data_IF_189268106590
#
_entry.id   IF_189268106590
#
_cell.length_a   1.000
_cell.length_b   1.000
_cell.length_c   1.000
_cell.angle_alpha   90.00
_cell.angle_beta   90.00
_cell.angle_gamma   90.00
#
_symmetry.space_group_name_H-M   'P 1'
#
loop_
_entity.id
_entity.type
_entity.pdbx_description
1 polymer ?
#
# COMPACT_ATOMS: atom_id res chain seq x y z
N UNK A 1 -0.73 81.93 -68.05
CA UNK A 1 -1.63 82.31 -66.82
C UNK A 1 -3.13 81.41 -67.31
N UNK A 2 -3.39 80.38 -66.95
CA UNK A 2 -5.00 79.31 -67.40
C UNK A 2 -4.75 77.89 -66.97
N UNK A 3 -4.91 77.10 -65.61
CA UNK A 3 -5.24 76.36 -64.89
C UNK A 3 -6.16 75.37 -65.98
N UNK A 4 -5.89 74.77 -66.35
CA UNK A 4 -6.77 73.21 -67.17
C UNK A 4 -6.64 72.07 -67.06
N UNK A 5 -7.43 71.21 -66.11
CA UNK A 5 -7.81 69.81 -65.58
C UNK A 5 -6.85 68.69 -66.58
N UNK A 6 -6.50 67.61 -66.19
CA UNK A 6 -6.53 66.41 -67.02
C UNK A 6 -6.70 65.54 -66.36
N UNK A 7 -7.96 64.72 -66.42
CA UNK A 7 -8.23 63.45 -65.83
C UNK A 7 -7.05 62.43 -66.74
N UNK A 8 -6.64 61.11 -65.73
CA UNK A 8 -6.10 60.09 -66.50
C UNK A 8 -6.26 58.82 -65.51
N UNK A 9 -7.10 57.88 -65.69
CA UNK A 9 -7.43 56.68 -65.16
C UNK A 9 -5.94 55.44 -64.45
N UNK A 10 -6.60 54.59 -63.68
CA UNK A 10 -6.31 53.33 -63.89
C UNK A 10 -4.99 52.41 -63.80
N UNK A 11 -4.69 52.31 -62.01
CA UNK A 11 -4.16 51.12 -62.32
C UNK A 11 -4.23 50.13 -60.79
N UNK A 12 -5.32 49.53 -60.27
CA UNK A 12 -5.57 48.38 -59.13
C UNK A 12 -4.37 47.66 -59.59
N UNK A 13 -3.01 47.35 -58.33
CA UNK A 13 -2.29 46.31 -58.51
C UNK A 13 -2.76 45.69 -57.22
N UNK A 14 -3.25 44.30 -57.48
CA UNK A 14 -3.47 43.29 -56.16
C UNK A 14 -2.16 42.77 -56.06
N UNK A 15 -1.70 42.88 -54.64
CA UNK A 15 -0.70 42.75 -54.03
C UNK A 15 -1.51 40.67 -53.11
N UNK A 16 -1.19 40.20 -54.25
CA UNK A 16 -1.04 38.72 -53.61
C UNK A 16 -0.36 38.29 -52.62
N UNK A 17 -0.65 38.87 -51.50
CA UNK A 17 0.62 38.44 -50.21
C UNK A 17 0.60 36.32 -50.21
N UNK A 18 1.66 35.70 -50.80
CA UNK A 18 1.77 34.37 -50.47
C UNK A 18 2.07 34.51 -48.92
N UNK A 19 1.41 34.43 -47.99
CA UNK A 19 1.72 33.77 -46.66
C UNK A 19 2.15 32.21 -46.60
N UNK A 20 3.37 31.87 -46.97
CA UNK A 20 3.58 30.78 -46.94
C UNK A 20 4.04 30.61 -45.67
N UNK A 21 2.45 29.73 -45.03
CA UNK A 21 2.31 29.34 -44.06
C UNK A 21 3.47 27.95 -43.22
N UNK A 22 4.18 28.12 -43.06
CA UNK A 22 5.35 27.35 -42.09
C UNK A 22 4.55 26.59 -41.29
N UNK A 23 3.85 25.62 -41.68
CA UNK A 23 3.45 24.41 -40.74
C UNK A 23 4.65 23.83 -40.12
N UNK A 24 5.06 24.46 -39.07
CA UNK A 24 6.03 23.88 -38.16
C UNK A 24 5.41 22.63 -37.13
N UNK A 25 5.85 21.23 -37.70
CA UNK A 25 5.76 19.90 -36.89
C UNK A 25 5.78 20.18 -36.18
N UNK A 26 5.55 20.77 -34.62
CA UNK A 26 5.96 20.40 -33.62
C UNK A 26 6.10 18.86 -33.13
N UNK A 27 7.11 18.41 -33.33
CA UNK A 27 7.39 17.03 -32.48
C UNK A 27 7.43 17.16 -31.65
N UNK A 28 5.84 16.49 -30.92
CA UNK A 28 5.84 16.16 -29.72
C UNK A 28 6.70 14.69 -29.53
N UNK A 29 7.80 15.26 -28.85
CA UNK A 29 8.66 13.73 -28.69
C UNK A 29 8.05 13.59 -27.14
N UNK A 30 7.51 12.21 -27.18
CA UNK A 30 6.53 11.30 -26.60
C UNK A 30 7.62 11.47 -24.95
N UNK A 31 7.88 11.93 -24.27
CA UNK A 31 8.34 12.24 -22.88
C UNK A 31 7.86 10.76 -22.24
N UNK A 32 8.77 9.78 -22.49
CA UNK A 32 8.76 8.67 -21.74
C UNK A 32 7.99 9.01 -20.68
N UNK A 33 7.45 9.29 -20.12
CA UNK A 33 7.17 8.46 -18.83
C UNK A 33 7.81 7.38 -18.35
N UNK A 34 8.79 7.54 -18.02
CA UNK A 34 9.41 6.18 -17.31
C UNK A 34 8.27 5.76 -16.27
N UNK A 35 7.74 4.49 -16.71
CA UNK A 35 6.33 3.83 -16.26
C UNK A 35 7.56 3.52 -14.96
N UNK A 36 7.14 4.15 -13.84
CA UNK A 36 7.89 3.92 -12.68
C UNK A 36 7.38 2.74 -12.10
N UNK A 37 8.44 1.48 -11.93
CA UNK A 37 8.19 -0.09 -11.92
C UNK A 37 6.84 -0.13 -10.86
N UNK A 38 5.84 -0.75 -10.98
CA UNK A 38 5.05 -0.29 -9.74
C UNK A 38 5.18 -1.46 -9.38
N UNK A 39 5.70 -2.15 -8.49
CA UNK A 39 5.33 -3.43 -7.58
C UNK A 39 4.02 -3.84 -7.44
N UNK A 40 3.83 -5.21 -7.27
CA UNK A 40 2.71 -5.62 -6.88
C UNK A 40 2.76 -6.38 -5.75
N UNK A 41 2.20 -6.72 -5.02
CA UNK A 41 1.08 -7.30 -3.86
C UNK A 41 -0.09 -7.59 -3.79
N UNK A 42 -0.23 -8.64 -2.80
CA UNK A 42 -1.52 -9.64 -2.65
C UNK A 42 -2.30 -8.98 -1.74
N UNK A 43 -1.95 -7.95 -0.96
CA UNK A 43 -3.05 -7.04 0.09
C UNK A 43 -2.27 -5.86 -0.19
N UNK A 44 -1.05 -5.01 -0.36
CA UNK A 44 -1.07 -3.73 -0.20
C UNK A 44 -1.24 -2.58 -1.54
N UNK A 45 -1.62 -1.52 -1.67
CA UNK A 45 -1.35 -0.47 -2.36
C UNK A 45 -1.04 1.05 -1.84
N UNK A 46 -0.61 1.27 -2.37
CA UNK A 46 0.12 2.90 -1.72
C UNK A 46 2.17 2.85 -2.40
N UNK A 47 2.58 3.60 -1.32
CA UNK A 47 3.99 4.23 -1.25
C UNK A 47 4.95 3.06 -0.32
N UNK A 48 5.92 2.55 -0.80
CA UNK A 48 6.94 2.56 0.29
C UNK A 48 7.84 3.41 -0.66
N UNK A 49 8.35 3.51 0.97
CA UNK A 49 10.15 4.20 1.14
C UNK A 49 11.10 3.21 1.59
N UNK A 50 12.32 2.90 0.83
CA UNK A 50 13.16 2.17 0.90
C UNK A 50 14.52 2.34 1.03
N UNK A 51 16.02 2.16 1.65
CA UNK A 51 16.98 2.28 1.33
C UNK A 51 17.17 2.16 0.16
N UNK A 52 17.93 3.46 -1.15
CA UNK A 52 18.57 3.05 -2.06
C UNK A 52 19.90 2.28 -2.23
N UNK A 53 19.53 1.70 -2.96
CA UNK A 53 20.93 0.73 -3.41
C UNK A 53 22.27 0.87 -2.64
N UNK A 54 22.68 0.04 -1.53
CA UNK A 54 23.73 0.26 -1.32
C UNK A 54 23.98 1.25 -0.02
N UNK A 55 22.30 1.91 0.12
CA UNK A 55 22.68 2.92 1.63
C UNK A 55 21.82 2.28 2.43
N UNK A 56 22.36 2.58 3.92
CA UNK A 56 21.81 1.59 4.68
C UNK A 56 20.57 3.27 5.33
N UNK A 57 19.93 3.36 4.67
CA UNK A 57 18.60 4.11 5.32
C UNK A 57 17.63 3.48 6.44
N UNK A 58 17.87 4.11 7.20
CA UNK A 58 17.14 3.71 8.89
C UNK A 58 16.16 5.15 8.83
N UNK A 59 14.55 4.69 9.30
CA UNK A 59 13.23 5.09 9.35
C UNK A 59 13.23 5.28 10.35
N UNK A 60 13.14 6.07 10.95
CA UNK A 60 12.77 6.64 12.82
C UNK A 60 11.35 7.21 12.55
N UNK A 61 10.77 8.32 11.55
CA UNK A 61 9.64 8.60 11.84
C UNK A 61 8.76 8.35 10.21
N UNK A 62 7.92 7.82 10.03
CA UNK A 62 6.82 8.17 9.26
C UNK A 62 5.65 8.79 9.24
N UNK A 63 5.34 9.68 8.66
CA UNK A 63 3.64 10.82 9.36
C UNK A 63 2.94 10.55 7.67
N UNK A 64 1.53 10.73 7.76
CA UNK A 64 0.33 10.87 6.95
C UNK A 64 -0.75 11.45 7.22
N UNK A 65 -1.45 11.96 5.80
CA UNK A 65 -3.07 12.11 6.16
C UNK A 65 -4.10 11.71 5.24
N UNK A 66 -4.81 11.52 5.48
CA UNK A 66 -5.99 10.81 4.50
C UNK A 66 -7.49 11.06 5.24
N UNK A 67 -8.28 11.22 4.54
CA UNK A 67 -9.76 11.32 4.58
C UNK A 67 -10.34 10.04 4.74
N UNK A 68 -10.87 9.71 6.23
CA UNK A 68 -11.28 8.31 6.05
C UNK A 68 -12.89 7.68 4.89
N UNK A 69 -12.58 7.04 4.13
CA UNK A 69 -13.22 6.88 3.27
C UNK A 69 -14.23 5.66 3.38
N UNK A 70 -15.73 6.57 2.62
CA UNK A 70 -16.97 5.71 2.77
C UNK A 70 -16.83 4.14 2.16
N UNK A 71 -17.23 2.81 2.67
CA UNK A 71 -17.22 2.12 2.03
C UNK A 71 -18.26 1.41 1.68
N UNK A 72 -18.58 0.87 0.40
CA UNK A 72 -19.64 0.65 -0.35
C UNK A 72 -19.76 -1.01 -0.22
N UNK A 73 -21.11 -1.57 0.85
CA UNK A 73 -21.07 -2.86 1.04
C UNK A 73 -22.10 -3.69 0.39
N UNK A 74 -22.24 -3.24 -1.08
CA UNK A 74 -23.46 -3.74 -1.76
C UNK A 74 -22.46 -5.04 -2.36
N UNK A 75 -21.53 -5.70 -2.06
CA UNK A 75 -21.02 -6.27 -2.71
C UNK A 75 -20.87 -7.31 -1.38
N UNK A 76 -21.57 -7.42 -0.63
CA UNK A 76 -21.58 -7.94 0.76
C UNK A 76 -20.07 -7.51 1.71
N UNK A 77 -19.65 -8.52 2.52
CA UNK A 77 -18.93 -9.12 3.10
C UNK A 77 -17.28 -8.29 2.80
N UNK A 78 -16.45 -7.49 3.52
CA UNK A 78 -15.39 -6.71 2.64
C UNK A 78 -14.58 -6.17 4.23
N UNK A 79 -13.38 -5.49 3.76
CA UNK A 79 -12.35 -5.24 4.37
C UNK A 79 -11.41 -4.88 3.57
N UNK A 80 -11.24 -3.50 4.58
CA UNK A 80 -10.25 -1.86 3.84
C UNK A 80 -9.45 -1.52 4.97
N UNK A 81 -8.16 -1.55 5.00
CA UNK A 81 -7.49 -0.81 6.04
C UNK A 81 -6.59 0.53 5.41
N UNK A 82 -6.39 1.62 6.14
CA UNK A 82 -5.90 2.74 5.46
C UNK A 82 -4.65 2.85 6.97
N UNK A 83 -3.32 3.25 6.23
CA UNK A 83 -2.36 3.25 7.35
C UNK A 83 -1.05 3.92 6.92
N UNK A 84 -0.03 4.29 7.72
CA UNK A 84 1.03 4.66 7.99
C UNK A 84 1.87 3.91 8.72
N UNK A 85 3.25 3.26 8.27
CA UNK A 85 4.03 2.73 8.96
C UNK A 85 5.18 2.69 8.69
N UNK A 86 5.98 1.38 9.79
CA UNK A 86 7.42 1.33 9.24
C UNK A 86 7.61 0.15 9.32
N UNK A 87 8.40 -0.41 8.90
CA UNK A 87 9.04 -1.74 8.44
C UNK A 87 8.28 -2.67 7.32
N UNK A 88 8.42 -4.12 7.38
CA UNK A 88 7.34 -4.80 6.51
C UNK A 88 7.50 -5.20 5.61
N UNK A 89 8.13 -3.96 4.85
CA UNK A 89 8.51 -4.18 3.39
C UNK A 89 9.75 -5.00 3.11
N UNK A 90 9.81 -6.20 1.95
CA UNK A 90 11.10 -6.80 1.49
C UNK A 90 10.87 -8.45 1.64
N UNK A 91 11.11 -9.34 1.34
CA UNK A 91 10.45 -10.88 1.90
C UNK A 91 11.28 -10.82 2.84
N UNK A 92 12.40 -10.79 3.50
CA UNK A 92 13.11 -10.67 4.97
C UNK A 92 12.50 -10.10 6.40
N UNK A 93 11.23 -9.12 5.74
CA UNK A 93 11.16 -8.12 6.92
C UNK A 93 10.47 -9.13 7.86
N UNK A 94 10.25 -9.15 9.20
CA UNK A 94 9.50 -9.93 10.34
C UNK A 94 8.83 -9.33 11.63
N UNK A 95 8.58 -7.51 11.31
CA UNK A 95 8.64 -6.33 11.58
C UNK A 95 7.88 -5.47 11.25
N UNK A 96 6.72 -5.14 11.68
CA UNK A 96 6.08 -3.90 11.09
C UNK A 96 5.30 -2.81 12.26
N UNK A 97 5.71 -1.90 12.17
CA UNK A 97 5.04 -0.83 13.37
C UNK A 97 3.85 0.32 12.69
N UNK A 98 2.98 -0.31 12.35
CA UNK A 98 1.51 0.51 12.05
C UNK A 98 0.49 1.37 12.89
N UNK A 99 0.19 2.27 12.43
CA UNK A 99 -1.00 2.87 12.72
C UNK A 99 -2.33 3.02 11.73
N UNK A 100 -3.76 3.08 12.16
CA UNK A 100 -4.58 3.28 11.10
C UNK A 100 -6.14 3.17 11.54
N UNK A 101 -6.64 3.40 10.08
CA UNK A 101 -8.10 2.90 10.41
C UNK A 101 -8.69 1.58 9.57
N UNK A 102 -9.83 1.30 9.58
CA UNK A 102 -10.54 0.13 8.74
C UNK A 102 -11.63 0.72 8.22
N UNK A 103 -12.21 0.48 7.16
CA UNK A 103 -13.40 0.75 6.43
C UNK A 103 -14.38 -0.55 6.19
N UNK A 104 -14.49 -1.33 6.75
CA UNK A 104 -14.98 -2.57 6.99
C UNK A 104 -16.29 -2.65 6.27
N UNK A 105 -16.72 -3.94 5.74
CA UNK A 105 -18.29 -4.28 5.21
C UNK A 105 -18.38 -5.68 6.18
N UNK A 106 -19.74 -5.68 6.80
CA UNK A 106 -20.15 -6.54 7.64
C UNK A 106 -20.65 -7.83 6.93
N UNK A 107 -21.52 -8.73 7.20
CA UNK A 107 -22.14 -9.51 6.06
C UNK A 107 -23.67 -8.91 5.97
N UNK A 108 -24.12 -8.24 7.03
CA UNK A 108 -25.57 -7.78 6.61
C UNK A 108 -25.40 -6.15 5.43
N UNK A 109 -24.22 -6.39 4.95
CA UNK A 109 -24.40 -5.01 4.14
C UNK A 109 -23.83 -3.72 4.62
N UNK A 110 -23.20 -3.68 5.86
CA UNK A 110 -23.58 -1.91 6.82
C UNK A 110 -22.04 -1.91 6.91
N UNK A 111 -21.12 -0.66 6.83
CA UNK A 111 -19.91 -0.53 7.03
C UNK A 111 -19.86 0.11 8.56
N UNK A 112 -18.80 -0.62 8.68
CA UNK A 112 -18.30 -0.38 10.26
C UNK A 112 -16.66 0.40 9.73
N UNK A 113 -16.26 1.59 11.05
CA UNK A 113 -15.10 2.17 10.88
C UNK A 113 -14.49 2.08 12.05
N UNK A 114 -13.39 2.10 12.43
CA UNK A 114 -12.45 1.95 13.84
C UNK A 114 -11.06 1.99 13.57
N UNK A 115 -10.24 2.57 14.12
CA UNK A 115 -8.73 3.29 14.64
C UNK A 115 -8.47 1.97 14.99
N UNK A 116 -7.10 1.58 14.90
CA UNK A 116 -6.58 0.55 15.84
C UNK A 116 -4.51 1.15 15.40
N UNK A 117 -3.91 0.51 16.34
CA UNK A 117 -2.67 -0.04 15.74
C UNK A 117 -1.76 -1.20 15.98
N UNK A 118 -1.20 -1.68 15.39
CA UNK A 118 -0.06 -2.82 15.41
C UNK A 118 1.46 -2.66 15.32
N UNK A 119 1.75 -4.27 16.12
CA UNK A 119 3.21 -4.21 16.23
C UNK A 119 3.81 -5.64 15.80
N UNK A 120 3.60 -5.79 14.62
CA UNK A 120 3.49 -7.03 13.96
C UNK A 120 5.00 -7.75 14.86
N UNK A 121 4.63 -9.31 15.32
CA UNK A 121 3.98 -9.76 14.71
C UNK A 121 2.66 -10.04 15.55
N UNK A 122 2.43 -8.96 16.64
CA UNK A 122 1.53 -8.97 17.53
C UNK A 122 0.04 -8.93 16.60
N UNK A 123 -1.10 -9.31 17.55
CA UNK A 123 -2.40 -8.85 16.62
C UNK A 123 -2.40 -7.08 16.99
N UNK A 124 -2.95 -6.67 16.06
CA UNK A 124 -3.75 -5.84 16.09
C UNK A 124 -4.67 -5.17 17.42
N UNK A 125 -4.24 -3.90 18.11
CA UNK A 125 -5.31 -3.52 19.07
C UNK A 125 -5.79 -2.37 18.50
N UNK A 126 -7.07 -2.24 19.00
CA UNK A 126 -8.42 -1.07 18.46
C UNK A 126 -8.04 0.38 19.54
N UNK A 127 -8.23 1.26 18.81
CA UNK A 127 -7.67 2.26 19.76
C UNK A 127 -9.17 3.15 20.14
N UNK A 128 -9.06 3.28 21.45
CA UNK A 128 -10.47 4.08 21.81
C UNK A 128 -10.90 5.39 21.03
N UNK A 129 -10.98 5.54 19.66
CA UNK A 129 -11.00 6.71 18.97
C UNK A 129 -12.20 6.17 17.86
N UNK A 130 -13.46 7.02 18.30
CA UNK A 130 -14.57 7.05 17.55
C UNK A 130 -14.17 7.57 15.82
N UNK A 131 -14.50 6.69 14.88
CA UNK A 131 -13.81 7.25 13.48
C UNK A 131 -15.17 6.93 12.29
N UNK A 132 -15.37 7.99 11.54
CA UNK A 132 -16.25 7.92 10.55
C UNK A 132 -16.58 8.07 9.07
N UNK A 133 -16.50 7.87 8.30
CA UNK A 133 -16.57 8.42 7.06
C UNK A 133 -16.42 9.73 6.86
N UNK A 134 -15.34 10.22 6.18
CA UNK A 134 -15.71 11.42 5.78
C UNK A 134 -14.60 12.25 6.51
N UNK A 135 -13.86 11.66 7.72
CA UNK A 135 -13.25 12.33 8.79
C UNK A 135 -11.79 12.30 8.17
N UNK A 136 -10.65 13.50 8.77
CA UNK A 136 -9.79 14.09 8.33
C UNK A 136 -8.51 13.41 9.86
N UNK A 137 -8.28 12.18 8.94
CA UNK A 137 -6.75 11.37 9.76
C UNK A 137 -5.66 12.16 9.76
N UNK A 138 -5.06 12.28 10.59
CA UNK A 138 -3.57 12.05 10.85
C UNK A 138 -2.89 11.14 11.64
N UNK A 139 -2.18 9.70 11.09
CA UNK A 139 -1.12 8.52 11.54
C UNK A 139 0.24 8.69 11.83
N UNK A 140 0.79 8.59 12.38
CA UNK A 140 2.25 8.76 13.00
C UNK A 140 2.68 7.84 13.41
N UNK A 141 3.61 7.21 12.79
CA UNK A 141 4.66 6.02 13.82
C UNK A 141 5.98 6.62 14.29
N UNK A 142 6.85 6.49 15.39
CA UNK A 142 8.31 6.41 15.51
C UNK A 142 8.86 5.83 16.32
N UNK A 143 9.80 5.43 16.02
CA UNK A 143 10.83 4.21 16.63
C UNK A 143 12.16 4.99 16.89
N UNK A 144 12.00 4.62 18.43
CA UNK A 144 13.95 5.12 19.41
C UNK A 144 14.29 4.43 19.98
N UNK A 145 15.29 3.21 19.56
CA UNK A 145 15.85 2.18 20.15
C UNK A 145 14.49 1.28 19.86
N UNK A 146 13.98 0.63 21.10
CA UNK A 146 12.91 -0.58 21.00
C UNK A 146 12.17 0.14 21.50
N UNK A 147 11.98 1.42 21.78
CA UNK A 147 10.57 2.55 21.75
C UNK A 147 9.81 2.98 20.71
N UNK A 148 8.70 2.44 20.18
CA UNK A 148 7.66 2.71 19.17
C UNK A 148 6.49 3.39 19.99
N UNK A 149 6.66 4.84 19.48
CA UNK A 149 5.43 5.53 19.22
C UNK A 149 4.51 5.66 18.12
N UNK A 150 3.04 5.82 18.61
CA UNK A 150 1.98 5.11 17.71
C UNK A 150 1.07 6.52 17.79
N UNK A 151 0.37 6.99 17.05
CA UNK A 151 -0.05 8.39 17.16
C UNK A 151 -1.50 8.11 16.01
N UNK A 152 -2.77 8.24 16.05
CA UNK A 152 -3.97 8.99 15.33
C UNK A 152 -4.59 9.83 15.66
N UNK A 153 -4.65 11.09 15.37
CA UNK A 153 -5.41 11.98 15.51
C UNK A 153 -7.03 12.23 14.06
N UNK A 154 -7.89 12.40 14.84
CA UNK A 154 -8.81 13.07 13.93
C UNK A 154 -8.93 14.68 14.17
N UNK A 155 -8.70 14.81 12.85
CA UNK A 155 -8.67 16.30 13.04
C UNK A 155 -9.96 17.18 12.52
N UNK A 156 -11.38 16.09 12.09
CA UNK A 156 -12.65 16.95 11.96
C UNK A 156 -13.06 16.74 13.54
N UNK A 157 -13.00 16.13 14.38
CA UNK A 157 -13.26 16.29 15.60
C UNK A 157 -12.32 16.57 16.98
N UNK A 158 -11.13 16.65 16.40
CA UNK A 158 -10.19 17.06 17.55
C UNK A 158 -9.18 16.09 18.42
N UNK A 159 -10.01 14.98 18.45
CA UNK A 159 -9.71 13.71 19.29
C UNK A 159 -8.61 12.54 18.88
N UNK A 160 -7.76 12.43 20.11
CA UNK A 160 -6.25 11.54 18.89
C UNK A 160 -6.06 10.35 20.17
N UNK A 161 -5.23 9.51 20.19
CA UNK A 161 -4.90 8.46 20.80
C UNK A 161 -3.59 8.06 20.35
N UNK A 162 -2.47 8.45 21.09
CA UNK A 162 -1.13 7.88 21.72
C UNK A 162 -0.79 7.00 22.16
N UNK A 163 0.18 5.89 22.06
CA UNK A 163 0.81 4.74 22.31
C UNK A 163 2.01 4.68 22.47
N UNK A 164 2.73 4.75 23.67
CA UNK A 164 4.25 4.61 23.32
C UNK A 164 4.72 2.96 23.88
N UNK A 165 5.12 2.24 23.24
CA UNK A 165 5.26 0.90 23.27
C UNK A 165 6.69 0.44 23.26
N UNK A 166 7.11 -1.02 23.90
CA UNK A 166 8.10 -1.59 24.08
C UNK A 166 7.88 -2.62 22.34
N UNK A 167 8.87 -2.53 21.71
CA UNK A 167 9.44 -3.92 20.65
C UNK A 167 10.87 -4.04 20.41
N UNK A 168 10.88 -5.41 20.76
CA UNK A 168 12.70 -5.87 21.06
C UNK A 168 13.19 -5.39 19.92
N UNK A 169 12.83 -6.01 18.38
CA UNK A 169 13.51 -5.53 17.05
C UNK A 169 12.12 -5.16 16.26
N UNK A 170 12.35 -3.95 16.05
CA UNK A 170 11.55 -2.76 15.13
C UNK A 170 12.20 -2.67 14.40
N UNK A 171 11.38 -2.72 13.01
CA UNK A 171 11.82 -2.63 11.73
C UNK A 171 11.75 -1.58 11.15
N UNK A 172 12.85 -0.56 10.99
CA UNK A 172 13.44 0.38 10.56
C UNK A 172 14.00 0.38 9.11
N UNK A 173 13.82 -0.56 7.88
CA UNK A 173 14.28 -0.64 6.72
C UNK A 173 13.75 0.43 5.64
N UNK A 174 12.46 0.10 5.68
CA UNK A 174 11.33 1.30 5.17
C UNK A 174 10.36 2.02 6.13
N UNK A 175 9.49 2.86 4.89
CA UNK A 175 8.56 3.26 5.57
C UNK A 175 7.21 3.17 4.30
N UNK A 176 5.79 3.24 4.74
CA UNK A 176 4.83 3.11 4.08
C UNK A 176 3.91 4.12 4.48
N UNK A 177 2.93 4.11 3.12
CA UNK A 177 1.60 4.63 2.99
C UNK A 177 0.40 3.81 2.17
N UNK A 178 -0.40 3.12 3.20
CA UNK A 178 -0.98 1.82 2.27
C UNK A 178 -2.31 2.08 2.44
N UNK A 179 -2.78 1.62 1.30
CA UNK A 179 -4.47 1.32 1.60
C UNK A 179 -4.12 -0.65 1.44
N UNK A 180 -5.04 -0.96 2.17
CA UNK A 180 -4.51 -2.71 2.15
C UNK A 180 -6.17 -3.49 2.38
N UNK A 181 -5.75 -4.55 1.76
CA UNK A 181 -6.58 -6.06 2.14
C UNK A 181 -6.19 -6.50 3.08
N UNK A 182 -6.65 -6.46 4.08
CA UNK A 182 -6.50 -7.09 5.49
C UNK A 182 -6.37 -8.51 5.21
N UNK A 183 -5.50 -9.06 5.94
CA UNK A 183 -5.07 -10.70 6.33
C UNK A 183 -5.66 -11.05 7.39
N UNK A 184 -6.02 -12.68 7.38
CA UNK A 184 -6.42 -13.79 8.47
C UNK A 184 -5.89 -14.42 8.76
N UNK A 185 -4.66 -15.18 9.62
CA UNK A 185 -4.28 -15.44 10.41
C UNK A 185 -4.49 -16.94 10.92
N UNK A 186 -4.37 -18.32 10.21
CA UNK A 186 -4.04 -19.84 11.37
C UNK A 186 -3.28 -19.83 12.44
N UNK A 187 -3.78 -20.51 13.15
CA UNK A 187 -2.93 -20.94 14.45
C UNK A 187 -2.12 -21.25 14.30
N UNK A 188 -1.53 -21.31 13.02
CA UNK A 188 0.09 -22.31 12.38
C UNK A 188 0.65 -20.58 12.14
N UNK A 189 0.00 -19.47 11.77
CA UNK A 189 0.88 -18.10 11.06
C UNK A 189 0.35 -18.10 9.71
N UNK A 190 -0.39 -19.00 8.74
CA UNK A 190 -0.06 -18.61 7.74
C UNK A 190 -1.36 -18.13 7.26
N UNK A 191 -0.96 -16.73 6.68
CA UNK A 191 -1.90 -15.33 6.43
C UNK A 191 -2.68 -15.80 5.34
N UNK A 192 -3.57 -15.11 4.89
CA UNK A 192 -4.42 -14.83 3.63
C UNK A 192 -5.30 -13.77 3.51
N UNK A 193 -4.91 -13.05 2.85
CA UNK A 193 -5.68 -11.83 2.58
C UNK A 193 -7.22 -11.68 2.40
N UNK A 194 -7.94 -11.21 2.84
CA UNK A 194 -9.32 -10.85 3.44
C UNK A 194 -9.98 -10.69 1.73
N UNK A 195 -11.51 -10.55 1.38
CA UNK A 195 -12.25 -9.70 0.68
C UNK A 195 -11.56 -8.34 0.61
N UNK A 196 -11.57 -7.28 -0.19
CA UNK A 196 -11.45 -6.10 -0.57
C UNK A 196 -12.55 -5.36 -0.65
N UNK A 197 -12.80 -4.58 0.44
CA UNK A 197 -14.05 -3.62 0.22
C UNK A 197 -13.71 -2.68 -0.47
N UNK A 198 -14.72 -2.19 -1.39
CA UNK A 198 -14.78 -0.82 -2.22
C UNK A 198 -15.11 0.33 -1.33
N UNK A 199 -13.98 0.70 -1.26
CA UNK A 199 -13.68 2.17 -0.59
C UNK A 199 -13.66 2.89 -1.44
N UNK A 200 -13.81 3.05 -2.69
CA UNK A 200 -13.71 4.01 -4.26
C UNK A 200 -12.46 4.72 -4.15
N UNK A 201 -12.02 5.37 -3.54
CA UNK A 201 -10.91 6.19 -3.10
C UNK A 201 -10.41 6.61 -2.11
N UNK A 202 -9.04 6.39 -1.87
CA UNK A 202 -8.47 7.05 -0.69
C UNK A 202 -7.68 8.34 -0.67
N UNK A 203 -7.26 9.27 -0.54
CA UNK A 203 -6.30 10.26 -0.90
C UNK A 203 -5.01 10.58 0.47
N UNK A 204 -4.05 9.72 0.56
CA UNK A 204 -2.93 10.33 1.28
C UNK A 204 -2.29 11.48 1.47
N UNK A 205 -1.65 12.46 1.41
CA UNK A 205 -1.50 13.76 2.15
C UNK A 205 -0.32 14.10 2.93
N UNK A 206 0.51 14.88 3.23
CA UNK A 206 1.26 15.13 3.97
C UNK A 206 2.26 14.23 4.46
N UNK A 207 2.74 13.30 3.09
CA UNK A 207 3.26 12.20 3.36
C UNK A 207 4.63 12.06 3.71
N UNK A 208 5.49 12.26 4.95
CA UNK A 208 6.86 12.61 5.00
C UNK A 208 7.06 11.11 5.90
N UNK A 209 8.75 10.98 5.61
CA UNK A 209 9.28 10.01 6.44
C UNK A 209 10.27 10.80 7.10
N UNK A 210 11.15 10.48 8.28
CA UNK A 210 12.38 10.95 8.59
C UNK A 210 13.10 9.41 8.68
N UNK A 211 14.44 9.93 8.02
CA UNK A 211 15.49 8.97 7.94
C UNK A 211 16.96 9.54 7.89
N UNK A 212 17.59 8.91 8.69
CA UNK A 212 19.32 9.02 9.48
C UNK A 212 18.81 10.88 9.90
N UNK A 213 18.30 11.61 10.51
CA UNK A 213 17.66 12.43 10.74
C UNK A 213 17.25 13.75 9.83
N UNK A 214 16.77 13.25 8.51
CA UNK A 214 16.37 14.14 7.43
C UNK A 214 15.25 13.58 7.29
N UNK A 215 14.33 14.54 6.83
CA UNK A 215 12.92 14.50 7.12
C UNK A 215 12.36 15.15 5.70
N UNK A 216 11.60 14.42 4.85
CA UNK A 216 10.97 14.53 3.34
C UNK A 216 9.85 13.80 3.24
N UNK A 217 9.47 14.43 1.50
CA UNK A 217 8.17 13.80 1.08
C UNK A 217 8.62 12.52 0.59
N UNK A 218 7.88 11.58 0.21
CA UNK A 218 7.79 10.05 -0.43
C UNK A 218 9.20 10.03 -1.59
N UNK A 219 8.94 11.16 -2.45
CA UNK A 219 9.98 11.34 -3.47
C UNK A 219 11.17 11.73 -2.98
N UNK A 220 11.37 12.19 -1.36
CA UNK A 220 12.77 12.68 -1.47
C UNK A 220 14.13 11.87 -1.94
N UNK A 221 15.41 12.67 -2.51
CA UNK A 221 16.20 11.94 -3.29
C UNK A 221 17.02 11.03 -2.33
N UNK A 222 16.86 11.34 -0.70
CA UNK A 222 17.74 10.43 0.24
C UNK A 222 17.27 9.03 0.25
N UNK A 223 15.93 8.69 -0.31
CA UNK A 223 15.88 7.09 -0.36
C UNK A 223 15.11 7.20 -1.83
N UNK A 224 14.59 5.74 -1.83
CA UNK A 224 14.07 4.77 -3.23
C UNK A 224 12.43 4.92 -2.62
N UNK A 225 11.48 5.41 -3.70
CA UNK A 225 10.18 5.26 -3.50
C UNK A 225 9.56 4.35 -4.45
N UNK A 226 8.90 3.41 -3.87
CA UNK A 226 7.95 2.62 -5.29
C UNK A 226 6.87 2.63 -5.00
N UNK A 227 5.85 2.62 -6.23
CA UNK A 227 4.16 2.10 -5.98
C UNK A 227 3.97 1.29 -5.87
N UNK A 228 3.47 0.33 -5.11
CA UNK A 228 2.90 -0.78 -4.56
C UNK A 228 1.26 -1.01 -5.18
N UNK A 229 0.78 -1.53 -6.24
CA UNK A 229 -0.41 -1.84 -6.53
C UNK A 229 -0.81 -3.24 -6.24
N UNK A 230 -1.80 -3.27 -5.91
CA UNK A 230 -2.73 -4.37 -4.99
C UNK A 230 -3.32 -5.27 -6.32
N UNK A 231 -3.25 -6.31 -6.81
CA UNK A 231 -3.20 -7.19 -7.62
C UNK A 231 -4.19 -8.47 -7.41
N UNK A 232 -5.37 -8.44 -6.66
CA UNK A 232 -5.84 -9.11 -5.80
C UNK A 232 -5.38 -10.46 -6.55
N UNK A 233 -5.08 -11.13 -5.34
CA UNK A 233 -4.41 -12.83 -5.15
C UNK A 233 -4.10 -13.26 -4.44
N UNK A 234 -4.93 -13.76 -3.35
CA UNK A 234 -4.34 -15.24 -2.59
C UNK A 234 -4.10 -16.45 -3.49
N UNK A 235 -2.62 -16.58 -3.91
CA UNK A 235 -2.75 -18.14 -4.55
C UNK A 235 -2.82 -19.18 -3.39
N UNK A 236 -3.53 -20.35 -4.09
CA UNK A 236 -3.94 -21.36 -3.89
C UNK A 236 -3.59 -21.78 -2.34
N UNK A 237 -4.04 -21.81 -1.09
CA UNK A 237 -3.88 -22.77 -0.36
C UNK A 237 -5.13 -23.25 0.17
N UNK A 238 -5.51 -24.25 0.36
CA UNK A 238 -6.35 -24.95 0.40
C UNK A 238 -6.91 -24.80 2.15
N UNK A 239 -7.83 -24.04 2.15
CA UNK A 239 -8.93 -23.57 3.24
C UNK A 239 -9.20 -22.56 3.78
N UNK A 240 -9.71 -21.83 4.06
CA UNK A 240 -10.24 -20.49 5.12
C UNK A 240 -11.04 -19.43 4.47
N UNK A 241 -10.96 -19.08 3.23
CA UNK A 241 -12.09 -18.02 2.88
C UNK A 241 -12.59 -18.46 1.52
N UNK A 242 -14.48 -18.78 1.35
CA UNK A 242 -15.19 -19.23 0.52
C UNK A 242 -14.98 -18.22 -0.68
N UNK A 243 -15.09 -16.97 -0.62
CA UNK A 243 -15.42 -15.65 -1.47
C UNK A 243 -14.01 -15.57 -2.11
N UNK A 244 -13.36 -15.83 -2.89
CA UNK A 244 -12.12 -15.41 -3.42
C UNK A 244 -12.35 -13.86 -3.73
N UNK A 245 -11.76 -12.67 -3.23
CA UNK A 245 -11.83 -11.14 -4.31
C UNK A 245 -10.37 -11.25 -5.10
N UNK A 246 -11.22 -10.69 -6.36
CA UNK A 246 -10.00 -10.32 -7.27
C UNK A 246 -9.75 -9.02 -7.48
N UNK A 247 -10.91 -8.63 -6.16
CA UNK A 247 -11.09 -6.71 -6.47
C UNK A 247 -8.93 -6.35 -5.96
N UNK A 248 -8.86 -5.51 -6.98
CA UNK A 248 -7.43 -4.38 -6.97
C UNK A 248 -7.63 -3.30 -6.46
N UNK A 249 -6.25 -2.57 -6.20
CA UNK A 249 -6.56 -1.22 -6.11
C UNK A 249 -5.44 -0.68 -6.55
N UNK A 250 -4.80 0.59 -6.93
CA UNK A 250 -3.87 1.12 -7.52
C UNK A 250 -3.68 2.42 -7.11
N UNK A 251 -2.83 3.05 -6.63
CA UNK A 251 -1.63 4.00 -6.30
C UNK A 251 -2.00 4.81 -7.61
N UNK A 252 -1.99 6.62 -7.38
CA UNK A 252 -2.01 7.22 -8.28
C UNK A 252 -0.60 7.59 -8.15
N UNK A 253 0.32 8.29 -9.41
CA UNK A 253 1.45 9.14 -9.51
C UNK A 253 1.48 10.55 -8.33
N UNK A 254 2.72 10.20 -7.55
CA UNK A 254 2.99 11.17 -6.57
C UNK A 254 2.59 12.37 -7.28
N UNK A 255 2.16 13.43 -6.15
CA UNK A 255 1.77 14.90 -6.74
C UNK A 255 3.19 15.44 -6.86
N UNK A 256 3.25 16.72 -7.25
CA UNK A 256 4.10 17.80 -7.68
C UNK A 256 5.27 17.90 -6.94
N UNK A 257 5.17 17.62 -5.46
CA UNK A 257 6.14 17.89 -4.02
C UNK A 257 6.06 15.99 -3.64
N UNK A 258 5.65 15.22 -4.06
CA UNK A 258 6.33 14.47 -3.62
C UNK A 258 5.15 13.49 -2.38
N UNK A 259 4.79 14.62 -2.00
CA UNK A 259 4.06 13.98 -0.67
C UNK A 259 2.47 13.65 -0.64
N UNK A 260 2.00 13.44 -1.90
CA UNK A 260 0.50 13.81 -2.06
C UNK A 260 0.44 12.17 -3.05
N UNK A 261 -0.67 11.47 -3.00
CA UNK A 261 -1.16 10.24 -4.17
C UNK A 261 -2.48 10.23 -3.42
N UNK A 262 -3.55 9.53 -4.39
CA UNK A 262 -4.48 8.59 -3.96
C UNK A 262 -4.45 7.32 -4.37
N UNK A 263 -5.35 6.23 -3.54
CA UNK A 263 -5.46 4.49 -4.40
C UNK A 263 -6.80 4.53 -4.44
N UNK A 264 -7.08 4.48 -5.97
CA UNK A 264 -8.28 3.81 -6.03
C UNK A 264 -8.51 2.28 -5.98
N UNK A 265 -9.67 2.27 -5.34
CA UNK A 265 -10.42 0.60 -5.70
C UNK A 265 -10.70 0.12 -7.18
N UNK A 266 -10.46 -1.14 -7.45
CA UNK A 266 -11.43 -1.28 -8.73
C UNK A 266 -11.92 -2.77 -8.79
N UNK A 267 -12.89 -2.84 -9.00
CA UNK A 267 -13.81 -4.30 -9.20
C UNK A 267 -12.62 -5.54 -9.48
N UNK A 268 -12.80 -6.44 -9.38
CA UNK A 268 -12.71 -8.11 -10.25
C UNK A 268 -12.78 -7.30 -11.45
N UNK A 269 -11.81 -7.93 -12.44
CA UNK A 269 -11.28 -7.50 -14.14
C UNK A 269 -11.57 -5.99 -14.54
N UNK A 270 -11.79 -4.87 -13.85
CA UNK A 270 -11.32 -3.63 -14.04
C UNK A 270 -10.06 -3.36 -14.08
N UNK A 271 -9.22 -4.28 -13.83
CA UNK A 271 -7.54 -3.76 -13.42
C UNK A 271 -7.00 -3.49 -14.96
N UNK A 272 -6.04 -2.99 -14.78
CA UNK A 272 -5.37 -2.91 -16.29
C UNK A 272 -4.18 -3.96 -16.35
N UNK A 273 -4.69 -5.10 -17.11
CA UNK A 273 -3.92 -6.54 -17.10
C UNK A 273 -1.98 -5.92 -17.54
N UNK A 274 -1.42 -5.31 -17.09
CA UNK A 274 0.25 -5.79 -17.32
C UNK A 274 0.20 -6.48 -18.07
N UNK A 275 1.02 -6.16 -18.85
CA UNK A 275 1.43 -7.28 -20.29
C UNK A 275 2.45 -8.26 -19.77
N UNK A 276 1.77 -9.58 -19.16
CA UNK A 276 2.50 -10.64 -18.73
C UNK A 276 2.65 -11.29 -19.80
N UNK A 277 4.14 -11.12 -20.33
CA UNK A 277 4.73 -12.10 -21.51
C UNK A 277 5.15 -13.06 -20.51
N UNK A 278 3.73 -14.59 -21.02
CA UNK A 278 4.55 -15.72 -20.00
C UNK A 278 5.69 -16.54 -20.37
N UNK A 279 6.94 -16.41 -19.45
CA UNK A 279 7.90 -16.52 -19.16
C UNK A 279 8.21 -17.26 -17.96
N UNK A 280 8.05 -18.91 -18.12
CA UNK A 280 8.42 -19.94 -17.14
C UNK A 280 8.91 -19.41 -15.85
N UNK A 281 9.11 -19.79 -14.75
CA UNK A 281 9.87 -20.13 -13.53
C UNK A 281 11.08 -19.79 -13.64
N UNK A 282 11.30 -18.37 -13.66
CA UNK A 282 12.94 -17.79 -13.41
C UNK A 282 13.09 -16.84 -12.12
N UNK A 283 14.05 -17.25 -11.60
CA UNK A 283 13.99 -16.30 -10.37
C UNK A 283 14.23 -14.73 -10.78
N UNK A 284 13.31 -14.08 -10.41
CA UNK A 284 13.36 -12.76 -10.47
C UNK A 284 14.12 -12.24 -8.75
N UNK A 285 15.67 -11.30 -9.29
CA UNK A 285 16.61 -11.19 -8.29
C UNK A 285 15.94 -10.49 -7.43
N UNK A 286 15.62 -10.37 -6.13
CA UNK A 286 15.66 -9.47 -5.30
C UNK A 286 16.76 -8.09 -5.43
N UNK A 287 15.69 -7.21 -5.29
CA UNK A 287 16.81 -5.84 -5.72
C UNK A 287 17.08 -5.36 -4.54
N UNK A 288 17.13 -5.81 -3.31
CA UNK A 288 17.33 -5.42 -1.94
C UNK A 288 18.45 -6.65 -1.38
N UNK A 289 18.78 -8.05 -2.21
CA UNK A 289 19.90 -9.13 -1.56
C UNK A 289 21.47 -8.39 -2.08
N UNK A 290 21.73 -7.69 -1.09
CA UNK A 290 23.51 -8.14 -1.02
C UNK A 290 24.23 -8.70 -1.36
N UNK A 291 24.36 -8.99 -2.74
CA UNK A 291 25.45 -10.24 -2.54
C UNK A 291 26.92 -9.78 -2.63
N UNK A 292 27.57 -10.27 -1.31
CA UNK A 292 28.64 -10.10 -1.41
C UNK A 292 29.58 -11.30 -2.26
N UNK A 293 30.79 -11.18 -3.17
CA UNK A 293 31.10 -12.70 -3.94
C UNK A 293 32.70 -12.95 -2.92
N UNK A 294 32.16 -14.36 -2.79
CA UNK A 294 33.60 -15.09 -2.93
C UNK A 294 33.11 -17.01 -2.76
N UNK A 295 33.75 -17.55 -4.14
CA UNK A 295 33.14 -18.91 -4.01
C UNK A 295 34.20 -19.52 -3.08
N UNK A 296 33.71 -20.98 -2.90
CA UNK A 296 34.35 -22.84 -3.77
C UNK A 296 33.46 -23.47 -2.51
N UNK A 297 32.93 -24.28 -3.64
CA UNK A 297 32.18 -25.63 -3.11
C UNK A 297 33.02 -26.37 -2.21
N UNK A 298 31.92 -27.79 -1.39
CA UNK A 298 31.99 -28.87 -1.94
C UNK A 298 30.73 -29.41 -0.37
N UNK A 299 30.13 -30.43 -1.13
CA UNK A 299 29.21 -31.26 -1.07
C UNK A 299 29.30 -31.69 -0.12
N UNK A 300 28.54 -32.42 0.76
CA UNK A 300 28.05 -33.72 1.42
C UNK A 300 26.75 -33.94 1.57
N UNK A 301 26.09 -34.75 1.05
CA UNK A 301 24.99 -35.73 1.59
C UNK A 301 25.27 -36.44 2.81
N UNK A 302 23.97 -37.01 3.50
CA UNK A 302 24.21 -38.04 4.70
C UNK A 302 22.62 -37.73 5.07
N UNK A 303 21.75 -38.37 5.26
CA UNK A 303 21.76 -40.01 4.83
C UNK A 303 20.88 -40.21 6.25
N UNK A 304 19.90 -40.19 6.07
CA UNK A 304 18.77 -41.41 6.79
C UNK A 304 18.44 -41.26 8.40
N UNK A 305 17.16 -42.08 8.63
CA UNK A 305 16.72 -42.62 9.99
C UNK A 305 16.25 -41.57 10.97
N UNK A 306 15.17 -41.63 11.49
CA UNK A 306 14.29 -42.78 11.70
C UNK A 306 13.67 -42.54 13.46
N UNK A 307 12.69 -43.22 13.92
CA UNK A 307 12.46 -43.70 15.12
C UNK A 307 10.96 -43.21 15.57
N UNK A 308 9.59 -43.60 15.88
CA UNK A 308 9.24 -43.52 16.26
C UNK A 308 8.62 -42.85 17.83
N UNK A 309 7.44 -42.70 18.60
CA UNK A 309 6.88 -42.25 19.29
C UNK A 309 5.26 -42.28 19.78
N UNK A 310 4.92 -43.46 19.47
CA UNK A 310 3.20 -43.67 19.40
C UNK A 310 2.69 -43.04 21.58
N UNK A 311 1.55 -43.00 21.73
CA UNK A 311 0.74 -42.72 22.98
C UNK A 311 -0.37 -41.82 23.60
N UNK A 312 -1.41 -42.69 23.07
CA UNK A 312 -2.65 -42.14 23.81
C UNK A 312 -3.66 -41.11 24.10
N UNK A 313 -4.60 -40.55 23.64
CA UNK A 313 -5.97 -41.51 24.06
C UNK A 313 -6.27 -40.61 25.22
N UNK A 314 -7.20 -39.76 25.90
CA UNK A 314 -8.55 -40.29 25.41
C UNK A 314 -9.54 -39.24 25.96
N UNK A 315 -11.05 -39.05 25.60
CA UNK A 315 -11.59 -38.36 26.37
C UNK A 315 -12.87 -37.22 26.30
N UNK A 316 -13.59 -38.18 24.90
CA UNK A 316 -14.78 -37.01 25.15
C UNK A 316 -15.59 -37.15 26.38
N UNK A 317 -17.16 -36.17 26.76
CA UNK A 317 -17.82 -36.24 27.62
C UNK A 317 -18.83 -35.41 26.97
N UNK A 318 -20.12 -35.81 26.58
CA UNK A 318 -21.38 -35.10 26.58
C UNK A 318 -21.69 -34.61 27.57
N UNK A 319 -22.54 -33.51 27.84
CA UNK A 319 -23.57 -32.79 28.85
C UNK A 319 -23.65 -31.39 28.95
N UNK A 320 -25.11 -31.23 27.75
CA UNK A 320 -25.04 -29.82 27.89
C UNK A 320 -25.93 -29.07 28.36
N UNK A 321 -25.62 -27.72 28.48
CA UNK A 321 -25.89 -26.40 28.97
C UNK A 321 -26.41 -25.29 28.17
N UNK A 322 -27.38 -24.85 27.39
CA UNK A 322 -27.62 -24.09 26.60
C UNK A 322 -27.47 -22.81 27.84
N UNK A 323 -26.60 -21.67 27.56
CA UNK A 323 -25.96 -20.82 28.04
C UNK A 323 -25.84 -19.29 26.81
N UNK A 324 -26.11 -18.45 26.66
CA UNK A 324 -25.70 -17.62 25.50
C UNK A 324 -24.75 -16.70 25.90
N UNK A 325 -23.82 -17.32 25.61
CA UNK A 325 -22.52 -16.58 26.42
C UNK A 325 -22.18 -15.87 24.81
N UNK A 326 -22.54 -14.19 24.95
CA UNK A 326 -21.99 -13.20 23.72
C UNK A 326 -20.44 -13.07 24.21
N UNK A 327 -19.96 -13.65 23.57
CA UNK A 327 -18.00 -13.90 24.14
C UNK A 327 -17.49 -14.20 22.50
N UNK A 328 -17.30 -14.23 21.73
CA UNK A 328 -16.59 -14.91 20.24
C UNK A 328 -15.56 -13.37 19.97
N UNK A 329 -14.96 -13.12 20.92
CA UNK A 329 -13.58 -12.15 20.24
C UNK A 329 -12.70 -13.33 19.01
N UNK A 330 -13.18 -12.85 17.82
CA UNK A 330 -12.13 -13.60 16.52
C UNK A 330 -11.18 -12.49 16.64
N UNK A 331 -9.74 -12.88 17.27
CA UNK A 331 -8.51 -12.62 16.78
C UNK A 331 -8.21 -11.96 15.42
N UNK A 332 -8.69 -10.67 14.93
CA UNK A 332 -7.93 -10.46 13.97
C UNK A 332 -6.82 -10.75 14.07
N UNK A 333 -5.57 -11.32 13.04
CA UNK A 333 -4.25 -11.86 13.18
C UNK A 333 -4.23 -10.94 11.47
N UNK A 334 -3.49 -9.79 11.75
CA UNK A 334 -2.54 -9.19 10.52
C UNK A 334 -0.93 -9.87 10.57
N UNK A 335 -0.90 -10.44 9.68
CA UNK A 335 0.62 -11.14 8.95
C UNK A 335 0.78 -10.59 7.88
N UNK A 336 2.45 -9.74 7.87
CA UNK A 336 3.28 -9.74 6.75
C UNK A 336 2.64 -10.72 5.46
N UNK A 337 2.02 -10.31 5.11
CA UNK A 337 2.24 -10.37 3.25
C UNK A 337 2.60 -9.54 2.42
N UNK A 338 3.95 -8.61 3.03
CA UNK A 338 4.66 -7.84 2.25
C UNK A 338 5.47 -8.69 0.58
N UNK A 339 5.75 -7.57 -0.04
CA UNK A 339 6.58 -8.08 -1.16
C UNK A 339 7.81 -8.64 -1.16
#
# INVERSE_FOLDING_TARGET
MRTRYLISALAVVGLIACAAAASASASSTPTMRTERQSASSANWSGYVAGGANGSSTQFSSVSGSWTEPSASCSAGQGYSSFWVGLGGAGGQSQALEQVGTEADCGSTGSASHFAWYELVPSAPVRLDLTISAGDHLTGKVTVNGTNVTVSLSDNTTGASATKTLQMSNPDVSSAEWIAEAPSSCDGSGNCQPLPLADFGNVSFTNATATANGHTGPISDPNWTSQAVQLDGGASDGTGFVSDQSTAGATPSGLSSDGSSFSVAWASAGAQPQGSGSSAGAGNGGDPYGGGSPDGSGAGSAYGGGGGYGDGGGYGYSAGGGYGYSAGGGYGYGYGVVGF
#
